data_IF_293608375016
#
_entry.id   IF_293608375016
#
_cell.length_a   1.000
_cell.length_b   1.000
_cell.length_c   1.000
_cell.angle_alpha   90.00
_cell.angle_beta   90.00
_cell.angle_gamma   90.00
#
_symmetry.space_group_name_H-M   'P 1'
#
loop_
_entity.id
_entity.type
_entity.pdbx_description
1 polymer ?
#
# COMPACT_ATOMS: atom_id res chain seq x y z
N UNK A 1 -8.15 0.51 -13.66
CA UNK A 1 -7.87 -0.67 -13.44
C UNK A 1 -6.43 -1.38 -13.44
N UNK A 2 -5.50 -1.51 -12.40
CA UNK A 2 -4.11 -1.75 -12.43
C UNK A 2 -4.54 -3.17 -12.28
N UNK A 3 -4.13 -3.38 -13.49
CA UNK A 3 -3.36 -4.84 -13.39
C UNK A 3 -2.41 -5.45 -12.78
N UNK A 4 -2.13 -5.34 -11.26
CA UNK A 4 -0.81 -5.53 -10.90
C UNK A 4 -1.34 -6.62 -9.98
N UNK A 5 -0.73 -8.13 -10.37
CA UNK A 5 -0.39 -9.31 -9.59
C UNK A 5 0.31 -9.56 -8.64
N UNK A 6 -0.32 -9.80 -7.65
CA UNK A 6 0.85 -10.02 -5.79
C UNK A 6 1.89 -10.93 -5.98
N UNK A 7 1.40 -11.81 -7.32
CA UNK A 7 2.36 -13.04 -6.66
C UNK A 7 2.15 -13.77 -8.13
N UNK A 8 3.50 -14.22 -8.56
CA UNK A 8 3.51 -15.57 -9.69
C UNK A 8 5.28 -15.74 -9.57
N UNK A 9 5.53 -16.60 -8.92
CA UNK A 9 7.37 -16.77 -8.87
C UNK A 9 7.72 -17.82 -9.73
N UNK A 10 6.60 -18.59 -10.73
CA UNK A 10 7.46 -19.92 -11.03
C UNK A 10 6.88 -20.14 -12.18
N UNK A 11 5.38 -19.49 -13.25
CA UNK A 11 4.82 -20.05 -14.18
C UNK A 11 4.69 -19.39 -15.29
N UNK A 12 4.65 -19.87 -16.63
CA UNK A 12 4.40 -18.64 -17.56
C UNK A 12 2.83 -18.08 -17.30
N UNK A 13 3.06 -16.89 -17.36
CA UNK A 13 1.84 -16.01 -17.21
C UNK A 13 0.56 -16.55 -18.16
N UNK A 14 0.71 -17.48 -19.42
CA UNK A 14 -0.11 -17.75 -20.82
C UNK A 14 -0.65 -19.31 -19.85
N UNK A 15 0.00 -19.90 -18.71
CA UNK A 15 -0.50 -21.02 -18.62
C UNK A 15 -1.82 -21.60 -17.76
N UNK A 16 -2.94 -22.17 -17.87
CA UNK A 16 -4.49 -21.76 -18.03
C UNK A 16 -4.18 -22.77 -16.34
N UNK A 17 -3.49 -23.23 -15.83
CA UNK A 17 -3.26 -23.76 -14.55
C UNK A 17 -2.73 -22.92 -13.55
N UNK A 18 -2.09 -21.99 -14.24
CA UNK A 18 -1.07 -20.80 -13.18
C UNK A 18 -2.80 -19.37 -12.94
N UNK A 19 -2.51 -19.67 -11.53
CA UNK A 19 -3.43 -19.40 -11.27
C UNK A 19 -3.02 -17.26 -10.87
N UNK A 20 -3.16 -16.51 -11.18
CA UNK A 20 -2.82 -15.17 -11.59
C UNK A 20 -4.00 -14.50 -10.38
N UNK A 21 -3.14 -14.98 -8.57
CA UNK A 21 -4.16 -14.17 -7.39
C UNK A 21 -3.80 -13.11 -7.28
N UNK A 22 -4.44 -11.82 -6.64
CA UNK A 22 -4.12 -11.37 -5.45
C UNK A 22 -5.01 -11.27 -4.43
N UNK A 23 -3.58 -11.57 -3.70
CA UNK A 23 -3.37 -12.30 -2.11
C UNK A 23 -3.04 -11.40 -0.93
N UNK A 24 -2.48 -10.53 -1.27
CA UNK A 24 -1.97 -9.01 -0.96
C UNK A 24 -3.14 -8.02 -0.69
N UNK A 25 -3.25 -7.43 0.33
CA UNK A 25 -4.66 -6.46 1.02
C UNK A 25 -3.70 -5.37 1.77
N UNK A 26 -4.19 -4.08 1.30
CA UNK A 26 -3.94 -3.47 2.36
C UNK A 26 -5.63 -2.88 2.92
N UNK A 27 -6.07 -3.12 4.21
CA UNK A 27 -7.38 -2.89 4.70
C UNK A 27 -7.08 -1.33 5.30
N UNK A 28 -8.55 -0.80 5.51
CA UNK A 28 -8.35 0.47 6.14
C UNK A 28 -9.68 0.74 7.09
N UNK A 29 -9.29 1.24 8.04
CA UNK A 29 -10.95 1.81 8.45
C UNK A 29 -10.55 3.05 9.15
N UNK A 30 -11.37 4.11 9.63
CA UNK A 30 -10.91 4.75 10.71
C UNK A 30 -12.13 6.23 9.98
N UNK A 31 -12.78 7.36 10.81
CA UNK A 31 -13.34 8.66 10.33
C UNK A 31 -12.23 9.62 9.90
N UNK A 32 -12.35 10.17 8.77
CA UNK A 32 -11.32 10.79 8.35
C UNK A 32 -10.66 10.88 7.72
N UNK A 33 -10.20 9.40 7.75
CA UNK A 33 -8.76 8.41 6.61
C UNK A 33 -9.34 8.24 5.76
N UNK A 34 -8.80 8.74 4.13
CA UNK A 34 -9.04 8.79 2.85
C UNK A 34 -7.89 8.60 2.45
N UNK A 35 -7.99 7.15 1.33
CA UNK A 35 -7.19 7.03 0.47
C UNK A 35 -7.17 7.59 -0.84
N UNK A 36 -5.50 7.79 -0.57
CA UNK A 36 -5.40 9.01 -2.05
C UNK A 36 -4.59 8.41 -3.36
N UNK A 37 -4.19 7.18 -2.82
CA UNK A 37 -3.58 6.21 -3.69
C UNK A 37 -3.30 4.90 -3.59
N UNK A 38 -3.13 4.14 -4.35
CA UNK A 38 -2.96 2.71 -4.27
C UNK A 38 -1.91 2.50 -5.25
N UNK A 39 -0.82 1.47 -4.74
CA UNK A 39 0.63 1.13 -6.29
C UNK A 39 1.22 -0.15 -6.03
N UNK A 40 1.70 -0.41 -6.91
CA UNK A 40 2.33 -1.80 -6.35
C UNK A 40 3.56 -1.45 -6.81
N UNK A 41 4.80 -2.22 -6.37
CA UNK A 41 6.14 -2.24 -5.98
C UNK A 41 6.16 -3.23 -6.71
N UNK A 42 7.07 -3.39 -7.43
CA UNK A 42 7.79 -4.77 -8.10
C UNK A 42 9.18 -4.97 -9.10
N UNK A 43 9.50 -5.80 -10.12
CA UNK A 43 10.50 -5.56 -10.73
C UNK A 43 10.61 -5.11 -11.89
N UNK A 44 9.91 -4.58 -12.84
CA UNK A 44 9.61 -4.06 -14.24
C UNK A 44 8.21 -3.16 -14.27
N UNK A 45 8.11 -2.25 -15.17
CA UNK A 45 7.43 -1.72 -15.75
C UNK A 45 5.88 -2.39 -15.80
N UNK A 46 5.84 -3.54 -16.40
CA UNK A 46 4.59 -4.47 -16.96
C UNK A 46 4.00 -4.56 -15.80
N UNK A 47 4.37 -4.85 -14.72
CA UNK A 47 3.85 -5.45 -13.31
C UNK A 47 3.72 -4.65 -12.43
N UNK A 48 4.30 -3.57 -12.55
CA UNK A 48 4.55 -2.88 -11.00
C UNK A 48 4.32 -0.80 -11.76
N UNK A 49 3.82 0.01 -10.95
CA UNK A 49 3.94 1.19 -10.89
C UNK A 49 5.41 1.90 -10.32
N UNK A 50 5.95 1.51 -9.54
CA UNK A 50 7.12 1.71 -8.79
C UNK A 50 8.07 0.74 -8.96
N UNK A 51 9.53 0.97 -10.18
CA UNK A 51 10.26 -0.34 -10.40
C UNK A 51 11.43 -0.49 -9.10
N UNK A 52 11.80 -1.27 -9.04
CA UNK A 52 13.01 -1.62 -7.96
C UNK A 52 13.41 -2.97 -8.47
N UNK A 53 14.66 -2.69 -9.07
CA UNK A 53 15.42 -4.23 -9.31
C UNK A 53 16.72 -3.72 -8.87
N UNK A 54 17.71 -5.05 -8.76
CA UNK A 54 16.88 -6.44 -8.49
C UNK A 54 16.17 -6.15 -7.33
N UNK A 55 14.78 -7.11 -7.43
CA UNK A 55 13.59 -6.93 -6.12
C UNK A 55 13.75 -7.60 -5.22
N UNK A 56 13.66 -7.54 -4.44
CA UNK A 56 14.12 -8.52 -3.37
C UNK A 56 13.18 -9.82 -2.96
N UNK A 57 12.30 -9.88 -3.37
CA UNK A 57 10.92 -10.90 -2.98
C UNK A 57 10.32 -11.73 -4.24
N UNK A 58 9.40 -12.63 -3.97
CA UNK A 58 8.99 -13.49 -4.90
C UNK A 58 7.40 -12.93 -4.62
N UNK A 59 6.70 -12.08 -4.09
CA UNK A 59 5.61 -11.16 -3.61
C UNK A 59 5.97 -9.47 -4.31
N UNK A 60 5.14 -9.14 -4.83
CA UNK A 60 4.94 -7.71 -5.29
C UNK A 60 4.64 -6.93 -3.90
N UNK A 61 5.03 -5.97 -3.71
CA UNK A 61 4.44 -4.91 -2.46
C UNK A 61 3.52 -4.02 -3.07
N UNK A 62 2.64 -3.97 -1.80
CA UNK A 62 1.09 -2.92 -2.10
C UNK A 62 1.54 -1.75 -1.15
N UNK A 63 1.27 -0.63 -2.09
CA UNK A 63 1.84 1.12 -1.39
C UNK A 63 0.73 1.70 -1.37
N UNK A 64 -0.35 1.67 -0.27
CA UNK A 64 -1.38 2.85 -0.65
C UNK A 64 -0.87 4.26 0.51
N UNK A 65 -1.45 4.76 0.05
CA UNK A 65 -1.18 6.41 0.44
C UNK A 65 -2.65 7.14 1.39
N UNK A 66 -2.32 7.45 2.37
CA UNK A 66 -3.77 7.89 3.04
C UNK A 66 -3.51 9.63 3.15
N UNK A 67 -4.61 10.33 3.16
CA UNK A 67 -4.91 11.27 4.07
C UNK A 67 -5.31 10.97 5.35
N UNK A 68 -4.85 11.90 7.09
CA UNK A 68 -5.15 11.52 7.98
C UNK A 68 -5.79 12.62 8.37
N UNK A 69 -6.52 12.76 9.13
CA UNK A 69 -6.93 13.82 9.93
C UNK A 69 -6.26 14.64 10.76
N UNK A 70 -6.21 15.80 10.99
CA UNK A 70 -5.82 16.52 11.47
C UNK A 70 -5.47 15.99 13.17
N UNK A 71 -3.87 15.69 13.73
CA UNK A 71 -4.79 15.58 15.62
C UNK A 71 -4.69 16.51 16.06
N UNK A 72 -5.92 16.39 17.18
CA UNK A 72 -6.17 17.63 17.83
C UNK A 72 -4.45 18.13 17.95
N UNK A 73 -4.68 19.31 18.12
CA UNK A 73 -3.23 20.14 19.08
C UNK A 73 -3.47 19.28 20.60
N UNK A 74 -2.20 19.46 20.83
CA UNK A 74 -1.82 18.86 21.63
C UNK A 74 -2.29 20.39 23.19
N UNK A 75 -3.45 19.99 23.92
CA UNK A 75 -3.66 21.25 24.96
C UNK A 75 -2.22 21.24 25.87
N UNK A 76 -1.76 22.34 25.93
CA UNK A 76 -1.00 22.59 26.99
C UNK A 76 -1.75 22.89 27.82
N UNK A 77 -1.14 22.95 29.13
CA UNK A 77 -1.78 22.75 30.75
C UNK A 77 -1.68 24.26 30.42
N UNK A 78 -2.66 24.72 30.82
CA UNK A 78 -3.26 25.59 31.71
C UNK A 78 -2.43 26.03 32.90
N UNK A 79 -1.74 27.02 32.68
CA UNK A 79 -1.07 27.13 33.96
C UNK A 79 -2.08 28.22 34.89
N UNK A 80 -2.67 27.71 35.73
CA UNK A 80 -3.39 28.25 37.17
C UNK A 80 -2.76 28.87 37.70
N UNK A 81 -3.43 30.45 37.53
CA UNK A 81 -3.03 31.45 38.51
C UNK A 81 -2.98 31.13 39.30
N UNK A 82 -1.67 30.75 40.87
CA UNK A 82 -2.03 30.82 42.27
C UNK A 82 -1.49 31.82 42.63
N UNK A 83 -2.73 32.59 42.93
CA UNK A 83 -3.22 33.99 43.41
C UNK A 83 -2.21 33.07 45.48
#
# INVERSE_FOLDING_TARGET
MSIADTWVPLTNADDPKNHVERIDFVYFQGKRVTPTAAKVVGENKQNADIVVSPYPSDHRAEVATFTLPDLPKSEKPDSDDHK
#
